data_IF_410625708783
#
_entry.id   IF_410625708783
#
_cell.length_a   1.000
_cell.length_b   1.000
_cell.length_c   1.000
_cell.angle_alpha   90.00
_cell.angle_beta   90.00
_cell.angle_gamma   90.00
#
_symmetry.space_group_name_H-M   'P 1'
#
loop_
_entity.id
_entity.type
_entity.pdbx_description
1 polymer ?
#
# COMPACT_ATOMS: atom_id res chain seq x y z
N UNK A 1 2.66 -56.98 -26.51
CA UNK A 1 0.89 -57.62 -26.21
C UNK A 1 0.64 -57.38 -25.05
N UNK A 2 -0.29 -57.35 -24.39
CA UNK A 2 -0.23 -55.89 -23.47
C UNK A 2 0.33 -55.73 -22.43
N UNK A 3 0.32 -54.39 -22.01
CA UNK A 3 0.68 -53.93 -20.49
C UNK A 3 -1.00 -53.63 -20.15
N UNK A 4 -0.57 -54.13 -18.57
CA UNK A 4 -1.99 -53.89 -17.44
C UNK A 4 -1.85 -52.50 -16.71
N UNK A 5 -2.66 -51.14 -17.29
CA UNK A 5 -2.58 -50.21 -16.52
C UNK A 5 -3.40 -50.39 -15.21
N UNK A 6 -3.43 -50.30 -13.87
CA UNK A 6 -4.49 -50.43 -13.51
C UNK A 6 -4.65 -48.72 -12.71
N UNK A 7 -6.31 -48.73 -12.71
CA UNK A 7 -6.69 -47.09 -12.86
C UNK A 7 -6.30 -47.01 -11.52
N UNK A 8 -5.92 -45.93 -10.87
CA UNK A 8 -6.17 -45.34 -9.61
C UNK A 8 -7.29 -44.22 -9.88
N UNK A 9 -8.60 -44.50 -9.28
CA UNK A 9 -9.18 -43.39 -8.90
C UNK A 9 -9.53 -42.98 -7.66
N UNK A 10 -8.58 -41.46 -7.80
CA UNK A 10 -8.16 -40.85 -6.71
C UNK A 10 -9.12 -40.38 -6.14
N UNK A 11 -10.25 -40.74 -5.29
CA UNK A 11 -11.40 -39.93 -4.96
C UNK A 11 -10.80 -38.69 -3.90
N UNK A 12 -10.07 -37.22 -4.82
CA UNK A 12 -10.44 -36.24 -3.76
C UNK A 12 -11.49 -35.00 -3.23
N UNK A 13 -11.94 -35.88 -1.89
CA UNK A 13 -12.99 -35.42 -1.25
C UNK A 13 -12.56 -33.97 -0.90
N UNK A 14 -12.83 -33.05 -1.43
CA UNK A 14 -12.92 -31.60 -1.36
C UNK A 14 -13.58 -31.55 0.23
N UNK A 15 -13.16 -31.47 1.62
CA UNK A 15 -14.01 -31.08 2.63
C UNK A 15 -13.95 -29.71 2.45
N UNK A 16 -15.15 -29.13 2.07
CA UNK A 16 -15.15 -27.62 2.09
C UNK A 16 -15.12 -27.29 3.90
N UNK A 17 -14.00 -26.79 3.85
CA UNK A 17 -13.08 -26.11 5.15
C UNK A 17 -14.31 -24.58 4.92
N UNK A 18 -15.32 -24.37 5.12
CA UNK A 18 -16.20 -23.28 5.63
C UNK A 18 -15.15 -21.97 6.42
N UNK A 19 -13.90 -21.13 6.24
CA UNK A 19 -12.96 -20.59 7.54
C UNK A 19 -13.79 -19.21 7.50
N UNK A 20 -14.82 -19.26 8.08
CA UNK A 20 -15.95 -17.98 8.51
C UNK A 20 -14.27 -16.85 8.86
N UNK A 21 -14.21 -16.13 7.99
CA UNK A 21 -13.82 -14.77 8.22
C UNK A 21 -14.04 -13.85 9.62
N UNK A 22 -13.50 -14.55 10.21
CA UNK A 22 -13.59 -13.42 11.66
C UNK A 22 -12.47 -11.92 11.01
N UNK A 23 -13.27 -11.05 10.75
CA UNK A 23 -12.75 -9.51 10.49
C UNK A 23 -11.74 -9.31 12.28
N UNK A 24 -10.75 -9.81 12.29
CA UNK A 24 -9.66 -9.37 13.18
C UNK A 24 -9.69 -7.55 13.07
N UNK A 25 -10.43 -7.22 13.46
CA UNK A 25 -10.77 -5.52 13.88
C UNK A 25 -8.94 -5.25 14.14
N UNK A 26 -8.49 -4.35 13.24
CA UNK A 26 -7.28 -4.25 13.21
C UNK A 26 -6.58 -3.14 14.45
N UNK A 27 -5.70 -3.52 15.39
CA UNK A 27 -6.07 -2.82 16.64
C UNK A 27 -5.18 -1.27 16.03
N UNK A 28 -6.15 0.04 16.38
CA UNK A 28 -5.74 0.87 16.59
C UNK A 28 -4.37 1.56 17.03
N UNK A 29 -3.63 1.69 16.72
CA UNK A 29 -2.68 1.74 17.12
C UNK A 29 -2.60 2.86 18.31
N UNK A 30 -2.09 2.70 19.34
CA UNK A 30 -2.50 3.29 20.31
C UNK A 30 -2.29 5.12 20.22
N UNK A 31 -2.74 5.46 20.64
CA UNK A 31 -2.70 6.92 20.88
C UNK A 31 -1.56 7.15 21.20
N UNK A 32 -1.14 7.85 20.56
CA UNK A 32 0.44 8.89 20.45
C UNK A 32 0.28 9.66 21.91
N UNK A 33 0.61 9.33 22.50
CA UNK A 33 0.52 10.00 24.48
C UNK A 33 1.81 10.72 23.95
N UNK A 34 1.59 12.08 23.33
CA UNK A 34 2.48 13.03 23.80
C UNK A 34 1.88 13.71 25.26
N UNK A 35 3.04 12.86 26.17
CA UNK A 35 3.28 13.40 27.47
C UNK A 35 3.83 14.87 27.14
N UNK A 36 3.64 15.84 26.75
CA UNK A 36 3.97 17.10 27.24
C UNK A 36 4.28 17.30 28.68
N UNK A 37 5.47 17.25 28.22
CA UNK A 37 6.10 17.53 29.92
C UNK A 37 6.04 18.91 30.36
N UNK A 38 5.32 19.15 30.76
CA UNK A 38 5.23 20.43 31.93
C UNK A 38 6.96 20.87 31.89
N UNK A 39 7.26 21.68 31.23
CA UNK A 39 8.41 22.29 31.48
C UNK A 39 8.19 23.89 32.44
N UNK A 40 6.94 23.51 33.30
CA UNK A 40 6.92 24.46 34.57
C UNK A 40 7.75 24.40 35.51
N UNK A 41 8.95 23.97 35.33
CA UNK A 41 10.32 24.36 36.46
C UNK A 41 11.43 24.99 35.68
N UNK A 42 11.97 25.91 36.21
CA UNK A 42 13.04 26.35 35.97
C UNK A 42 13.44 27.86 36.54
N UNK A 43 12.74 28.80 36.44
CA UNK A 43 12.54 30.40 36.92
C UNK A 43 12.98 30.62 38.25
N UNK A 44 13.97 29.85 39.10
CA UNK A 44 14.53 29.89 40.45
C UNK A 44 15.45 30.84 40.54
N UNK A 45 15.49 31.86 40.55
CA UNK A 45 16.36 32.95 41.56
C UNK A 45 17.97 33.08 41.51
N UNK A 46 18.04 33.66 40.49
CA UNK A 46 19.50 34.68 40.84
C UNK A 46 18.89 36.04 41.26
N UNK A 47 18.16 36.12 42.18
CA UNK A 47 18.21 37.17 43.21
C UNK A 47 19.64 36.35 44.12
N UNK A 48 21.01 37.34 43.63
CA UNK A 48 21.73 37.08 44.72
C UNK A 48 22.56 38.28 45.10
N UNK A 49 22.20 39.59 45.79
CA UNK A 49 22.62 40.14 46.46
C UNK A 49 24.22 40.89 45.71
N UNK A 50 23.48 42.34 44.93
CA UNK A 50 24.26 43.05 45.08
C UNK A 50 24.00 44.52 46.40
N UNK A 51 25.48 43.79 47.27
CA UNK A 51 25.68 44.38 48.46
C UNK A 51 25.17 46.07 48.21
N UNK A 52 24.47 47.00 48.70
CA UNK A 52 24.90 48.43 48.89
C UNK A 52 26.14 48.31 49.32
N UNK A 53 26.94 48.61 48.83
CA UNK A 53 28.04 49.58 49.32
C UNK A 53 27.78 50.83 49.06
N UNK A 54 27.11 51.87 50.08
CA UNK A 54 27.05 53.20 49.87
C UNK A 54 28.46 53.43 50.41
N UNK A 55 29.18 54.14 48.70
CA UNK A 55 30.06 55.00 48.96
C UNK A 55 29.72 56.68 48.79
N UNK A 56 29.26 56.98 50.00
CA UNK A 56 29.43 58.32 49.82
C UNK A 56 30.58 58.65 49.54
N UNK A 57 30.87 59.78 48.21
CA UNK A 57 31.71 61.20 48.95
C UNK A 57 31.14 61.80 47.48
N UNK A 58 30.41 62.87 47.66
CA UNK A 58 30.07 64.00 46.92
C UNK A 58 29.02 64.75 47.42
N UNK A 59 29.66 65.90 48.13
CA UNK A 59 29.52 67.51 48.95
C UNK A 59 30.65 67.72 49.13
N UNK A 60 32.00 68.79 48.79
CA UNK A 60 32.09 70.05 49.75
C UNK A 60 32.47 70.51 48.38
N UNK A 61 31.93 72.30 48.98
CA UNK A 61 32.24 73.26 47.76
C UNK A 61 33.24 74.21 47.94
N UNK A 62 33.47 74.77 46.84
CA UNK A 62 34.17 75.68 46.26
C UNK A 62 35.44 76.52 46.76
N UNK A 63 36.39 76.81 46.07
CA UNK A 63 37.13 78.03 45.96
C UNK A 63 38.34 77.79 44.72
N UNK A 64 38.33 79.15 44.22
CA UNK A 64 39.61 79.04 43.26
C UNK A 64 40.98 78.96 44.02
N UNK A 65 42.07 78.49 43.04
CA UNK A 65 43.30 77.86 43.16
C UNK A 65 44.17 77.00 42.36
N UNK A 66 44.78 78.30 41.46
CA UNK A 66 45.25 77.21 40.57
C UNK A 66 46.79 76.29 40.91
N UNK A 67 46.50 74.95 40.10
CA UNK A 67 47.67 74.56 40.02
C UNK A 67 47.63 73.06 39.04
N UNK A 68 47.83 73.50 37.65
CA UNK A 68 47.83 72.27 36.63
C UNK A 68 48.81 71.76 37.19
N UNK A 69 48.67 70.66 37.85
CA UNK A 69 49.48 69.35 38.39
C UNK A 69 49.39 68.39 36.78
N UNK A 70 50.19 68.46 36.43
CA UNK A 70 50.27 67.62 35.10
C UNK A 70 49.08 65.62 35.60
N UNK A 71 47.94 65.97 34.98
CA UNK A 71 47.17 64.55 34.65
C UNK A 71 48.45 63.94 34.09
N UNK A 72 49.21 62.92 35.71
CA UNK A 72 50.21 61.68 35.26
C UNK A 72 49.58 61.12 34.12
N UNK A 73 50.68 61.09 32.73
CA UNK A 73 50.19 60.64 31.85
C UNK A 73 49.99 59.01 31.84
N UNK A 74 48.63 58.85 31.28
CA UNK A 74 48.03 57.72 31.42
C UNK A 74 49.43 56.33 30.53
N UNK A 75 49.75 55.39 31.43
CA UNK A 75 51.09 54.39 31.03
C UNK A 75 50.12 53.77 29.60
N UNK A 76 50.75 53.66 28.57
CA UNK A 76 50.87 53.10 27.38
C UNK A 76 49.66 51.78 27.00
N UNK A 77 49.86 51.46 28.20
CA UNK A 77 49.17 49.90 27.80
C UNK A 77 47.09 50.38 28.39
N UNK A 78 46.89 51.39 29.25
CA UNK A 78 46.20 51.79 29.82
C UNK A 78 45.13 52.98 28.79
N UNK A 79 46.00 53.80 27.79
CA UNK A 79 45.89 54.23 26.37
C UNK A 79 45.09 53.63 25.55
N UNK A 80 45.56 51.98 25.12
CA UNK A 80 45.87 51.00 24.29
C UNK A 80 44.39 50.21 25.03
N UNK A 81 44.01 50.21 25.84
CA UNK A 81 42.75 49.74 26.61
C UNK A 81 41.93 50.34 26.05
N UNK A 82 42.05 51.03 26.42
CA UNK A 82 40.75 52.58 26.28
C UNK A 82 40.55 52.55 24.51
N UNK A 83 41.11 53.33 23.87
CA UNK A 83 41.24 52.91 22.22
C UNK A 83 40.45 51.55 21.56
N UNK A 84 41.17 50.43 22.19
CA UNK A 84 40.90 48.80 21.74
C UNK A 84 39.21 49.13 21.79
N UNK A 85 38.60 49.70 23.57
CA UNK A 85 37.33 49.99 23.54
C UNK A 85 36.77 50.16 22.61
N UNK A 86 36.90 51.65 22.48
CA UNK A 86 36.57 52.24 21.57
C UNK A 86 36.04 51.96 19.99
N UNK A 87 37.08 50.77 19.53
CA UNK A 87 37.12 50.49 18.32
C UNK A 87 36.25 48.67 18.37
N UNK A 88 35.78 48.37 19.74
CA UNK A 88 35.23 47.67 20.14
C UNK A 88 33.32 48.03 20.23
N UNK A 89 33.40 49.07 20.66
CA UNK A 89 32.66 49.93 20.16
C UNK A 89 32.18 50.56 18.84
N UNK A 90 33.03 50.83 17.96
CA UNK A 90 32.65 51.56 16.77
C UNK A 90 32.39 50.12 15.71
N UNK A 91 32.84 48.79 15.71
CA UNK A 91 32.74 47.77 15.26
C UNK A 91 31.43 47.24 15.68
N UNK A 92 30.60 47.38 16.87
CA UNK A 92 29.63 46.46 17.15
C UNK A 92 29.37 45.01 17.69
N UNK A 93 28.25 44.72 18.19
CA UNK A 93 28.34 43.84 18.56
C UNK A 93 27.81 42.46 18.44
N UNK A 94 27.27 42.86 16.90
CA UNK A 94 27.22 41.90 16.09
C UNK A 94 28.60 41.21 15.24
N UNK A 95 29.57 41.94 15.11
CA UNK A 95 30.98 41.64 14.36
C UNK A 95 31.94 40.93 15.66
N UNK A 96 31.37 40.71 16.86
CA UNK A 96 32.17 39.87 18.29
C UNK A 96 31.66 38.82 18.14
N UNK A 97 31.65 37.97 17.07
CA UNK A 97 31.15 36.50 16.57
C UNK A 97 31.98 35.85 17.09
N UNK A 98 33.15 35.81 17.74
CA UNK A 98 33.92 35.07 18.35
C UNK A 98 34.12 34.78 20.01
N UNK A 99 33.69 33.82 20.57
CA UNK A 99 34.17 34.17 22.30
C UNK A 99 35.52 34.56 22.72
N UNK A 100 36.34 34.57 22.14
CA UNK A 100 38.30 34.92 22.04
C UNK A 100 37.58 36.51 21.98
N UNK A 101 37.52 37.24 21.10
CA UNK A 101 36.92 38.78 20.48
C UNK A 101 36.40 39.30 21.79
N UNK A 102 35.06 38.11 22.13
CA UNK A 102 34.21 38.76 23.16
C UNK A 102 34.90 38.71 24.82
N UNK A 103 36.09 37.60 24.90
CA UNK A 103 36.78 38.08 26.35
C UNK A 103 37.80 39.04 26.40
N UNK A 104 38.31 38.98 25.14
CA UNK A 104 39.22 40.82 25.17
C UNK A 104 38.45 42.30 25.13
N UNK A 105 37.52 41.98 24.93
CA UNK A 105 36.34 43.55 24.96
C UNK A 105 36.20 43.24 26.48
N UNK A 106 35.46 42.40 27.30
CA UNK A 106 35.64 42.30 28.72
C UNK A 106 36.59 42.44 29.21
N UNK A 107 38.27 42.15 29.22
CA UNK A 107 39.32 42.33 29.77
C UNK A 107 39.51 44.02 29.69
N UNK A 108 39.42 44.13 28.50
CA UNK A 108 39.62 45.95 27.90
C UNK A 108 38.38 46.55 29.04
N UNK A 109 37.53 46.34 29.30
CA UNK A 109 36.30 47.09 30.05
C UNK A 109 36.86 47.04 31.28
N UNK A 110 36.94 46.05 31.90
CA UNK A 110 37.55 45.51 33.35
C UNK A 110 38.51 46.27 33.85
N UNK A 111 39.78 46.60 32.67
CA UNK A 111 40.60 47.75 33.08
C UNK A 111 40.42 49.04 32.79
N UNK A 112 39.55 49.33 31.93
CA UNK A 112 39.20 51.03 32.12
C UNK A 112 38.33 51.19 33.38
N UNK A 113 37.33 49.86 33.63
CA UNK A 113 36.98 50.34 34.51
C UNK A 113 37.87 50.75 36.21
N UNK A 114 38.72 49.33 35.93
CA UNK A 114 39.33 49.40 37.59
C UNK A 114 40.26 51.07 37.59
N UNK A 115 40.89 51.11 36.45
CA UNK A 115 41.42 52.83 36.41
C UNK A 115 40.56 53.97 36.11
N UNK A 116 39.06 53.84 36.44
CA UNK A 116 38.16 54.92 36.59
C UNK A 116 38.18 56.21 35.66
N UNK A 117 38.52 55.58 33.92
CA UNK A 117 38.61 56.03 32.56
C UNK A 117 37.05 55.53 31.76
N UNK A 118 36.10 55.50 32.74
CA UNK A 118 34.82 55.90 31.70
C UNK A 118 33.95 56.73 32.86
N UNK A 119 33.15 57.65 32.44
CA UNK A 119 31.73 58.24 32.77
C UNK A 119 31.13 57.01 33.10
N UNK A 120 29.87 57.86 33.75
CA UNK A 120 28.73 56.96 34.39
C UNK A 120 28.00 56.42 33.11
N UNK A 121 27.57 57.42 32.53
CA UNK A 121 27.42 57.03 30.45
C UNK A 121 27.65 55.81 29.51
N UNK A 122 28.72 56.26 29.65
CA UNK A 122 29.97 55.60 28.63
C UNK A 122 29.95 53.91 29.11
N UNK A 123 30.12 53.89 30.97
CA UNK A 123 30.21 52.94 31.34
C UNK A 123 28.23 51.70 31.68
N UNK A 124 27.88 52.52 31.68
CA UNK A 124 25.89 51.97 30.89
C UNK A 124 25.91 51.53 29.97
N UNK A 125 26.63 52.39 28.72
CA UNK A 125 26.24 52.04 27.26
C UNK A 125 27.94 51.14 27.01
N UNK A 126 28.43 50.00 28.08
CA UNK A 126 29.41 49.27 27.65
C UNK A 126 28.42 48.25 28.07
N UNK A 127 27.71 48.24 29.16
CA UNK A 127 27.27 47.12 30.27
C UNK A 127 25.80 46.40 29.50
N UNK A 128 25.39 47.17 28.91
CA UNK A 128 24.70 47.40 28.00
C UNK A 128 24.98 46.31 26.79
N UNK A 129 26.11 46.63 25.88
CA UNK A 129 26.61 45.88 24.51
C UNK A 129 26.68 44.63 25.51
N UNK A 130 28.13 44.24 26.33
CA UNK A 130 28.14 43.24 27.36
C UNK A 130 26.67 42.44 27.07
N UNK A 131 26.25 42.89 27.97
CA UNK A 131 24.99 41.98 28.07
C UNK A 131 24.20 41.40 26.52
N UNK A 132 23.88 42.37 25.62
CA UNK A 132 23.77 41.79 24.26
C UNK A 132 24.73 40.56 23.60
N UNK A 133 26.23 40.84 23.23
CA UNK A 133 27.45 39.95 23.11
C UNK A 133 26.93 38.61 23.86
N UNK A 134 26.85 38.55 25.31
CA UNK A 134 26.57 37.72 26.32
C UNK A 134 25.22 36.54 25.73
N UNK A 135 24.06 37.57 25.52
CA UNK A 135 23.12 36.87 25.04
C UNK A 135 23.34 36.40 23.51
N UNK A 136 23.80 36.97 22.50
CA UNK A 136 24.20 36.28 21.40
C UNK A 136 24.94 35.29 21.01
N UNK A 137 26.15 35.27 21.80
CA UNK A 137 27.12 34.03 22.00
C UNK A 137 26.53 32.50 22.22
N UNK A 138 25.68 32.98 23.54
CA UNK A 138 24.85 32.20 24.30
C UNK A 138 23.71 31.59 23.26
N UNK A 139 23.21 32.32 22.36
CA UNK A 139 22.23 31.67 21.28
C UNK A 139 23.11 31.07 20.22
N UNK A 140 24.43 31.42 19.94
CA UNK A 140 25.42 30.63 19.18
C UNK A 140 25.71 29.41 19.66
N UNK A 141 25.65 29.10 20.88
CA UNK A 141 26.53 27.76 21.97
C UNK A 141 24.66 27.09 21.77
N UNK A 142 23.83 27.55 22.35
CA UNK A 142 22.44 26.69 22.25
C UNK A 142 22.38 26.02 20.74
N UNK A 143 22.19 26.69 19.45
CA UNK A 143 22.34 26.45 18.10
C UNK A 143 23.17 25.64 17.74
N UNK A 144 24.53 25.90 18.41
CA UNK A 144 25.49 24.88 18.19
C UNK A 144 25.45 23.04 18.83
N UNK A 145 24.70 23.49 19.84
CA UNK A 145 23.75 22.39 20.98
C UNK A 145 22.98 20.90 19.98
N UNK A 146 21.87 22.19 19.46
CA UNK A 146 20.91 21.66 18.62
C UNK A 146 21.26 21.18 17.19
N UNK A 147 22.23 21.50 17.02
CA UNK A 147 22.84 21.00 15.66
C UNK A 147 23.92 19.64 15.88
N UNK A 148 24.18 19.73 17.00
CA UNK A 148 24.65 17.92 17.47
C UNK A 148 23.43 17.46 18.02
N UNK A 149 22.44 17.66 17.95
CA UNK A 149 21.14 17.28 17.90
C UNK A 149 20.35 16.16 16.20
N UNK A 150 21.29 16.74 15.35
CA UNK A 150 21.52 16.41 14.29
C UNK A 150 22.17 15.09 13.83
N UNK A 151 23.10 14.45 15.00
CA UNK A 151 23.74 13.33 14.94
C UNK A 151 22.32 12.39 15.83
N UNK A 152 21.05 12.71 16.29
CA UNK A 152 20.06 12.00 16.16
C UNK A 152 19.39 11.69 14.84
N UNK A 153 19.34 12.56 14.72
CA UNK A 153 18.86 12.42 13.00
C UNK A 153 19.56 11.52 11.89
N UNK A 154 20.80 11.09 12.06
CA UNK A 154 21.37 10.32 11.17
C UNK A 154 21.24 9.25 11.92
N UNK A 155 21.50 8.85 13.05
CA UNK A 155 20.83 7.54 13.95
C UNK A 155 19.59 6.98 13.67
N UNK A 156 18.46 8.01 13.80
CA UNK A 156 17.25 8.09 13.64
C UNK A 156 17.03 7.47 12.17
N UNK A 157 17.54 7.88 10.75
CA UNK A 157 17.08 7.29 9.66
C UNK A 157 17.92 6.02 9.55
N UNK A 158 19.06 5.54 9.98
CA UNK A 158 19.64 4.18 10.25
C UNK A 158 18.78 3.31 10.95
N UNK A 159 18.16 3.36 11.85
CA UNK A 159 17.42 2.42 12.80
C UNK A 159 16.04 2.64 12.08
N UNK A 160 15.44 3.08 10.85
CA UNK A 160 13.89 3.51 10.05
C UNK A 160 14.94 2.50 9.02
N UNK A 161 16.19 2.90 8.21
CA UNK A 161 16.54 2.02 7.03
C UNK A 161 16.60 0.58 7.45
N UNK A 162 16.90 0.23 8.76
CA UNK A 162 17.16 -1.26 8.82
C UNK A 162 15.77 -1.71 9.64
N UNK A 163 15.09 -1.34 9.88
CA UNK A 163 13.70 -1.52 10.09
C UNK A 163 12.47 -1.63 9.23
N UNK A 164 13.07 -0.91 8.29
CA UNK A 164 12.32 -1.16 6.87
C UNK A 164 13.34 -2.26 5.89
N UNK A 165 13.94 -2.72 6.00
CA UNK A 165 14.48 -3.86 5.17
C UNK A 165 13.82 -5.05 5.14
N UNK A 166 13.30 -5.80 6.49
CA UNK A 166 12.38 -6.46 6.41
C UNK A 166 10.62 -6.57 5.74
N UNK A 167 10.56 -5.46 5.73
CA UNK A 167 9.47 -5.14 4.73
C UNK A 167 9.85 -4.78 3.62
N UNK A 168 10.54 -4.46 3.13
CA UNK A 168 11.08 -4.96 1.55
C UNK A 168 11.83 -6.06 0.94
N UNK A 169 11.95 -6.72 1.83
CA UNK A 169 12.10 -8.13 1.69
C UNK A 169 10.94 -9.11 1.78
N UNK A 170 10.01 -9.08 2.42
CA UNK A 170 8.48 -9.20 2.12
C UNK A 170 7.59 -9.35 1.09
N UNK A 171 7.92 -7.50 0.93
CA UNK A 171 7.03 -6.81 -0.52
C UNK A 171 7.67 -7.67 -2.21
N UNK A 172 8.80 -8.29 -1.83
CA UNK A 172 9.51 -8.83 -3.05
C UNK A 172 8.95 -10.05 -3.03
N UNK A 173 9.06 -10.96 -2.16
CA UNK A 173 8.38 -12.04 -1.85
C UNK A 173 6.94 -12.03 -2.28
N UNK A 174 6.03 -10.88 -1.98
CA UNK A 174 4.95 -11.26 -2.21
C UNK A 174 4.48 -11.01 -3.53
N UNK A 175 5.06 -10.07 -4.17
CA UNK A 175 5.66 -9.65 -5.38
C UNK A 175 5.97 -11.19 -6.33
N UNK A 176 6.62 -11.98 -5.91
CA UNK A 176 6.82 -13.47 -6.70
C UNK A 176 5.61 -14.36 -6.41
N UNK A 177 5.06 -14.17 -4.90
CA UNK A 177 3.78 -15.29 -4.99
C UNK A 177 2.59 -14.38 -5.99
N UNK A 178 2.23 -13.30 -5.83
CA UNK A 178 1.10 -12.85 -6.97
C UNK A 178 1.69 -13.47 -8.37
N UNK A 179 2.55 -13.23 -9.02
CA UNK A 179 3.26 -13.78 -9.84
C UNK A 179 2.95 -15.28 -10.64
N UNK A 180 3.19 -16.22 -9.53
CA UNK A 180 2.76 -17.47 -9.63
C UNK A 180 1.32 -17.54 -9.42
N UNK A 181 0.50 -16.92 -8.70
CA UNK A 181 -0.91 -16.61 -9.01
C UNK A 181 -1.89 -16.69 -9.72
N UNK A 182 -0.96 -15.30 -10.41
CA UNK A 182 -1.33 -15.30 -11.46
C UNK A 182 -1.18 -16.52 -12.46
N UNK A 183 -0.29 -16.63 -12.74
CA UNK A 183 -0.02 -17.94 -14.12
C UNK A 183 -0.74 -19.20 -13.79
N UNK A 184 -1.20 -19.32 -12.10
CA UNK A 184 -2.19 -20.35 -12.04
C UNK A 184 -3.21 -20.20 -12.33
N UNK A 185 -3.98 -18.96 -12.01
CA UNK A 185 -5.06 -18.38 -12.64
C UNK A 185 -5.07 -18.28 -13.67
N UNK A 186 -4.29 -18.27 -15.01
CA UNK A 186 -4.19 -18.44 -16.62
C UNK A 186 -4.36 -19.65 -16.83
N UNK A 187 -4.17 -20.48 -16.29
CA UNK A 187 -4.13 -22.04 -16.72
C UNK A 187 -5.34 -22.15 -15.91
N UNK A 188 -6.09 -21.91 -15.05
CA UNK A 188 -7.23 -22.59 -14.48
C UNK A 188 -8.37 -21.63 -15.38
N UNK A 189 -8.29 -20.10 -15.89
CA UNK A 189 -8.95 -19.52 -17.22
C UNK A 189 -8.83 -20.75 -18.31
N UNK A 190 -8.06 -21.46 -18.57
CA UNK A 190 -7.70 -22.10 -20.23
C UNK A 190 -8.15 -23.55 -19.52
N UNK A 191 -8.21 -23.75 -19.30
CA UNK A 191 -9.20 -24.82 -18.21
C UNK A 191 -10.70 -24.33 -18.70
N UNK A 192 -11.07 -23.65 -17.68
CA UNK A 192 -12.05 -23.55 -18.15
C UNK A 192 -12.98 -23.44 -19.48
N UNK A 193 -11.95 -22.37 -20.31
CA UNK A 193 -12.51 -22.02 -22.13
C UNK A 193 -12.35 -23.43 -22.63
N UNK A 194 -11.69 -24.83 -22.09
CA UNK A 194 -11.68 -26.39 -22.83
C UNK A 194 -12.58 -26.73 -22.34
N UNK A 195 -13.38 -26.67 -21.02
CA UNK A 195 -14.37 -27.27 -20.55
C UNK A 195 -15.86 -27.13 -21.18
N UNK A 196 -16.15 -25.62 -21.40
CA UNK A 196 -16.87 -24.61 -22.06
C UNK A 196 -17.29 -25.67 -23.25
N UNK A 197 -15.66 -25.43 -24.09
CA UNK A 197 -16.20 -26.42 -25.34
C UNK A 197 -16.08 -27.75 -25.50
N UNK A 198 -15.83 -28.14 -24.58
CA UNK A 198 -16.70 -29.66 -24.38
C UNK A 198 -17.58 -29.48 -23.96
N UNK A 199 -18.46 -28.71 -23.46
CA UNK A 199 -19.40 -28.62 -22.98
C UNK A 199 -20.93 -28.66 -24.43
N UNK A 200 -20.24 -27.45 -25.21
CA UNK A 200 -20.57 -27.46 -26.75
C UNK A 200 -20.46 -28.60 -27.46
N UNK A 201 -20.12 -28.96 -27.51
CA UNK A 201 -19.61 -30.46 -28.45
C UNK A 201 -20.97 -31.36 -27.72
N UNK A 202 -20.97 -31.64 -26.58
CA UNK A 202 -22.15 -32.09 -25.79
C UNK A 202 -23.61 -32.19 -26.19
N UNK A 203 -23.79 -30.80 -26.31
CA UNK A 203 -24.80 -29.95 -26.92
C UNK A 203 -25.46 -30.26 -27.89
N UNK A 204 -24.57 -30.11 -28.90
CA UNK A 204 -24.59 -30.24 -30.23
C UNK A 204 -24.61 -31.70 -30.82
N UNK A 205 -24.33 -32.52 -30.10
CA UNK A 205 -24.26 -34.17 -30.62
C UNK A 205 -25.73 -34.62 -29.67
N UNK A 206 -25.93 -33.93 -28.99
CA UNK A 206 -27.33 -34.27 -28.10
C UNK A 206 -28.55 -33.82 -28.68
N UNK A 207 -28.43 -32.81 -29.55
CA UNK A 207 -29.79 -31.98 -30.14
C UNK A 207 -29.38 -32.70 -31.59
N UNK A 208 -28.06 -33.15 -31.97
CA UNK A 208 -28.43 -33.74 -33.43
C UNK A 208 -28.73 -35.28 -33.28
N UNK A 209 -28.67 -36.20 -31.79
CA UNK A 209 -29.43 -36.99 -31.59
C UNK A 209 -30.97 -36.87 -31.49
N UNK A 210 -31.24 -36.16 -30.40
CA UNK A 210 -32.35 -36.26 -30.44
C UNK A 210 -33.50 -35.60 -32.12
N UNK A 211 -32.98 -34.90 -33.21
CA UNK A 211 -33.20 -34.74 -34.33
C UNK A 211 -33.38 -35.99 -35.12
N UNK A 212 -32.52 -36.99 -35.12
CA UNK A 212 -32.13 -38.55 -35.59
C UNK A 212 -33.52 -39.31 -35.32
N UNK A 213 -33.43 -39.46 -33.92
CA UNK A 213 -34.36 -40.02 -33.08
C UNK A 213 -36.34 -39.42 -33.36
N UNK A 214 -36.35 -38.28 -33.42
CA UNK A 214 -37.53 -37.67 -34.48
C UNK A 214 -37.52 -38.36 -35.38
N UNK A 215 -37.08 -38.26 -36.58
CA UNK A 215 -36.65 -38.85 -37.86
C UNK A 215 -37.28 -40.61 -37.75
N UNK A 216 -36.03 -41.20 -37.14
CA UNK A 216 -36.56 -42.66 -36.69
C UNK A 216 -38.04 -43.12 -36.18
N UNK A 217 -38.04 -41.94 -35.20
CA UNK A 217 -40.07 -42.40 -34.80
C UNK A 217 -40.68 -42.23 -35.86
N UNK A 218 -40.79 -41.04 -36.75
CA UNK A 218 -41.42 -40.97 -37.83
C UNK A 218 -40.99 -42.26 -38.88
N UNK A 219 -40.30 -42.38 -39.49
CA UNK A 219 -40.25 -43.50 -40.02
C UNK A 219 -40.53 -44.95 -39.76
N UNK A 220 -40.25 -45.22 -38.43
CA UNK A 220 -41.05 -46.58 -37.87
C UNK A 220 -42.64 -46.50 -37.69
N UNK A 221 -43.35 -45.24 -37.54
CA UNK A 221 -45.06 -44.73 -37.36
C UNK A 221 -45.29 -45.14 -39.35
N UNK A 222 -44.69 -44.68 -40.25
CA UNK A 222 -44.81 -45.03 -41.39
C UNK A 222 -44.64 -46.42 -41.65
N UNK A 223 -43.78 -47.22 -41.12
CA UNK A 223 -43.50 -48.09 -41.44
C UNK A 223 -44.64 -49.04 -41.12
N UNK A 224 -45.03 -48.94 -39.48
CA UNK A 224 -46.09 -49.86 -39.16
C UNK A 224 -47.19 -49.55 -39.60
N UNK A 225 -47.91 -48.38 -39.98
CA UNK A 225 -48.78 -47.77 -40.91
C UNK A 225 -49.23 -48.89 -42.22
N UNK A 226 -47.84 -48.91 -43.24
CA UNK A 226 -47.87 -49.66 -44.04
C UNK A 226 -47.99 -51.11 -43.87
N UNK A 227 -47.64 -51.28 -42.88
CA UNK A 227 -47.36 -53.00 -42.57
C UNK A 227 -49.32 -53.11 -42.23
N UNK A 228 -49.99 -52.87 -41.72
CA UNK A 228 -51.03 -52.19 -41.23
C UNK A 228 -52.07 -52.69 -42.37
N UNK A 229 -51.71 -51.67 -43.31
CA UNK A 229 -52.31 -51.67 -44.60
C UNK A 229 -51.85 -52.79 -45.67
N UNK A 230 -51.22 -53.04 -45.44
CA UNK A 230 -50.65 -55.04 -46.64
C UNK A 230 -51.48 -55.98 -45.76
N UNK A 231 -51.48 -55.94 -44.21
CA UNK A 231 -52.14 -56.79 -43.70
C UNK A 231 -53.60 -57.13 -43.76
N UNK A 232 -53.99 -55.69 -44.11
CA UNK A 232 -55.84 -55.68 -44.25
C UNK A 232 -55.82 -56.00 -45.82
N UNK A 233 -54.95 -55.68 -46.62
CA UNK A 233 -54.78 -56.12 -47.83
C UNK A 233 -55.25 -57.70 -48.15
N UNK A 234 -54.29 -58.65 -47.55
CA UNK A 234 -53.60 -59.98 -47.27
C UNK A 234 -54.97 -60.41 -46.80
N UNK A 235 -55.77 -60.05 -46.07
CA UNK A 235 -57.03 -60.23 -45.16
C UNK A 235 -58.05 -60.29 -46.45
N UNK A 236 -57.99 -59.16 -46.85
CA UNK A 236 -59.23 -59.34 -48.19
C UNK A 236 -58.71 -59.93 -49.31
N UNK A 237 -57.85 -60.39 -49.91
CA UNK A 237 -57.38 -61.52 -50.47
C UNK A 237 -57.94 -62.62 -49.98
N UNK A 238 -57.26 -62.89 -48.68
CA UNK A 238 -57.60 -64.79 -48.09
C UNK A 238 -59.40 -64.75 -48.42
N UNK A 239 -60.31 -63.30 -48.24
CA UNK A 239 -61.69 -63.64 -48.01
C UNK A 239 -61.96 -63.62 -49.68
N UNK A 240 -61.27 -63.19 -50.48
CA UNK A 240 -61.97 -63.14 -52.32
C UNK A 240 -61.29 -65.09 -52.17
N UNK A 241 -60.39 -65.32 -51.92
CA UNK A 241 -60.04 -66.42 -52.13
C UNK A 241 -60.68 -67.51 -51.67
N UNK A 242 -61.77 -67.66 -50.04
CA UNK A 242 -61.82 -67.93 -49.70
C UNK A 242 -63.47 -68.30 -50.63
N UNK A 243 -64.37 -67.56 -50.73
CA UNK A 243 -65.56 -67.45 -51.60
C UNK A 243 -65.09 -67.99 -52.59
N UNK A 244 -63.90 -67.42 -53.90
CA UNK A 244 -64.21 -68.04 -54.45
C UNK A 244 -63.93 -69.75 -54.40
N UNK A 245 -62.78 -70.37 -53.97
CA UNK A 245 -63.49 -71.37 -53.56
C UNK A 245 -64.69 -72.41 -53.12
N UNK A 246 -65.70 -71.59 -52.02
CA UNK A 246 -66.75 -72.03 -52.06
C UNK A 246 -67.99 -72.00 -53.21
N UNK A 247 -67.81 -71.26 -54.05
CA UNK A 247 -68.18 -71.21 -55.51
C UNK A 247 -67.78 -72.25 -56.15
N UNK A 248 -66.38 -72.39 -55.95
CA UNK A 248 -65.79 -73.68 -57.08
C UNK A 248 -66.96 -75.20 -56.41
N UNK A 249 -66.63 -74.71 -55.44
CA UNK A 249 -67.53 -76.55 -54.87
C UNK A 249 -68.69 -76.79 -54.48
N UNK A 250 -69.39 -75.81 -55.31
CA UNK A 250 -70.89 -75.41 -55.31
C UNK A 250 -71.62 -76.81 -56.64
N UNK A 251 -70.48 -77.05 -57.61
CA UNK A 251 -70.95 -78.12 -58.51
C UNK A 251 -71.04 -77.21 -59.69
N UNK A 252 -70.97 -75.93 -60.60
CA UNK A 252 -71.34 -75.68 -61.81
C UNK A 252 -69.98 -75.83 -62.46
N UNK A 253 -70.40 -76.44 -63.56
CA UNK A 253 -68.94 -77.01 -64.31
C UNK A 253 -68.72 -76.10 -64.84
N UNK A 254 -69.74 -75.12 -65.42
CA UNK A 254 -69.24 -73.76 -66.79
C UNK A 254 -68.62 -73.07 -65.70
N UNK A 255 -68.52 -73.15 -64.97
CA UNK A 255 -68.10 -71.93 -63.81
C UNK A 255 -66.56 -72.18 -63.82
N UNK A 256 -66.26 -73.23 -63.30
CA UNK A 256 -64.89 -73.87 -62.95
C UNK A 256 -64.06 -74.02 -64.77
N UNK A 257 -64.43 -73.96 -65.74
CA UNK A 257 -64.19 -73.75 -66.77
C UNK A 257 -63.49 -72.59 -67.30
N UNK A 258 -64.48 -71.01 -67.32
CA UNK A 258 -63.77 -69.82 -67.14
C UNK A 258 -62.43 -69.77 -66.19
N UNK A 259 -63.00 -69.93 -64.76
CA UNK A 259 -62.15 -69.53 -63.39
C UNK A 259 -60.96 -69.76 -64.05
N UNK A 260 -60.71 -71.35 -64.46
CA UNK A 260 -58.90 -71.50 -64.56
C UNK A 260 -58.43 -71.10 -65.86
N UNK A 261 -59.16 -70.52 -66.70
CA UNK A 261 -58.62 -69.66 -68.12
C UNK A 261 -57.99 -68.38 -67.15
N UNK A 262 -58.98 -67.68 -66.53
CA UNK A 262 -58.65 -66.12 -65.75
C UNK A 262 -57.38 -66.67 -65.00
N UNK A 263 -57.29 -67.80 -64.29
CA UNK A 263 -56.00 -67.63 -62.93
C UNK A 263 -55.45 -68.10 -63.70
N UNK A 264 -54.83 -69.04 -65.00
CA UNK A 264 -53.32 -69.05 -65.73
C UNK A 264 -53.03 -67.80 -66.08
N UNK A 265 -53.52 -66.78 -66.72
CA UNK A 265 -53.05 -65.31 -66.90
C UNK A 265 -52.27 -64.47 -65.84
N UNK A 266 -53.03 -65.36 -64.61
CA UNK A 266 -52.59 -63.85 -63.78
C UNK A 266 -51.68 -64.92 -62.77
N UNK A 267 -50.81 -65.82 -63.09
CA UNK A 267 -50.30 -66.34 -62.03
C UNK A 267 -48.68 -66.49 -62.98
N UNK A 268 -48.44 -65.87 -63.94
CA UNK A 268 -47.53 -66.00 -64.40
C UNK A 268 -46.65 -64.31 -64.15
N UNK A 269 -47.10 -63.69 -63.30
CA UNK A 269 -46.55 -62.47 -62.79
C UNK A 269 -46.14 -62.34 -61.28
N UNK A 270 -45.77 -63.21 -60.82
CA UNK A 270 -45.22 -62.82 -59.18
C UNK A 270 -43.79 -63.33 -59.35
#
# INVERSE_FOLDING_TARGET
>A
MPLALLSQESTVVTKLVVIEATVASVPSPPPVCFSGHDLARGRRSLRRACGRRSLRRNASLHEEGGSSAPSEPLDEDSRAAVERLRDFLHMGVHQMTNAETFMEFRSCLDTAMALGLLDSVQLDELQVRLAEGEEMIGRYAESGMKMTEGCSLEQELAEIKQQAQPAMAQLKENDLVIKRENEELAQVEAQIVELQARRDLILERRNQAATVGAELKSSAKQLLKAAAEKKKALAERKLIRARWLADMDSGDIAWRRITCLIWGMFSEGI
#
